data_IF_886778699034
#
_entry.id   IF_886778699034
#
_cell.length_a   1.000
_cell.length_b   1.000
_cell.length_c   1.000
_cell.angle_alpha   90.00
_cell.angle_beta   90.00
_cell.angle_gamma   90.00
#
_symmetry.space_group_name_H-M   'P 1'
#
loop_
_entity.id
_entity.type
_entity.pdbx_description
1 polymer ?
#
# COMPACT_ATOMS: atom_id res chain seq x y z
N UNK A 1 -27.75 -0.91 -55.55
CA UNK A 1 -27.28 -1.68 -54.61
C UNK A 1 -27.32 -1.82 -53.40
N UNK A 2 -28.68 -2.56 -53.03
CA UNK A 2 -29.41 -2.38 -51.86
C UNK A 2 -28.69 -4.29 -51.07
N UNK A 3 -27.88 -4.38 -50.13
CA UNK A 3 -27.50 -5.02 -49.45
C UNK A 3 -28.56 -5.32 -48.25
N UNK A 4 -29.53 -6.40 -48.41
CA UNK A 4 -30.51 -6.96 -47.46
C UNK A 4 -29.70 -7.79 -46.32
N UNK A 5 -29.34 -7.59 -45.36
CA UNK A 5 -29.10 -8.15 -44.03
C UNK A 5 -30.40 -9.29 -43.76
N UNK A 6 -30.34 -10.03 -43.60
CA UNK A 6 -31.48 -11.01 -43.07
C UNK A 6 -31.18 -11.55 -41.68
N UNK A 7 -31.21 -11.01 -41.06
CA UNK A 7 -31.36 -11.34 -39.32
C UNK A 7 -32.42 -12.30 -39.39
N UNK A 8 -32.19 -13.43 -39.28
CA UNK A 8 -32.97 -14.98 -38.75
C UNK A 8 -33.30 -15.06 -37.51
N UNK A 9 -34.40 -15.05 -37.34
CA UNK A 9 -35.24 -14.57 -35.54
C UNK A 9 -35.21 -16.17 -35.25
N UNK A 10 -34.53 -16.20 -34.10
CA UNK A 10 -33.66 -18.05 -33.59
C UNK A 10 -35.06 -18.15 -32.87
N UNK A 11 -36.44 -18.47 -33.35
CA UNK A 11 -37.35 -19.25 -32.53
C UNK A 11 -36.76 -20.87 -31.20
N UNK A 12 -36.26 -20.10 -30.37
CA UNK A 12 -35.75 -21.50 -29.38
C UNK A 12 -35.58 -21.12 -28.03
N UNK A 13 -36.97 -21.25 -27.57
CA UNK A 13 -37.01 -20.84 -25.79
C UNK A 13 -35.79 -21.41 -24.77
N UNK A 14 -35.00 -22.64 -25.60
CA UNK A 14 -33.95 -22.65 -25.27
C UNK A 14 -32.89 -22.14 -25.01
N UNK A 15 -32.53 -21.49 -26.11
CA UNK A 15 -31.48 -21.02 -26.43
C UNK A 15 -30.98 -19.80 -25.85
N UNK A 16 -32.16 -19.16 -25.54
CA UNK A 16 -32.08 -17.82 -24.83
C UNK A 16 -31.99 -17.95 -23.47
N UNK A 17 -31.68 -19.22 -22.43
CA UNK A 17 -31.37 -19.35 -21.42
C UNK A 17 -29.84 -19.45 -21.27
N UNK A 18 -29.34 -20.16 -22.06
CA UNK A 18 -28.01 -19.93 -22.40
C UNK A 18 -27.31 -18.85 -22.82
N UNK A 19 -27.82 -18.46 -23.66
CA UNK A 19 -26.70 -16.69 -24.14
C UNK A 19 -27.15 -15.82 -22.97
N UNK A 20 -28.11 -15.91 -21.69
CA UNK A 20 -28.11 -15.16 -20.37
C UNK A 20 -26.94 -15.87 -19.45
N UNK A 21 -26.73 -17.00 -19.55
CA UNK A 21 -25.82 -17.18 -18.81
C UNK A 21 -24.34 -17.24 -19.13
N UNK A 22 -24.24 -17.09 -20.36
CA UNK A 22 -23.04 -16.38 -20.53
C UNK A 22 -22.71 -14.98 -20.84
N UNK A 23 -23.44 -14.25 -20.97
CA UNK A 23 -23.74 -13.04 -21.06
C UNK A 23 -23.52 -12.53 -19.26
N UNK A 24 -24.06 -13.13 -18.03
CA UNK A 24 -24.08 -12.64 -16.83
C UNK A 24 -22.57 -13.72 -16.65
N UNK A 25 -21.88 -14.55 -16.86
CA UNK A 25 -20.38 -15.08 -16.82
C UNK A 25 -19.52 -13.72 -17.34
N UNK A 26 -20.17 -13.14 -18.38
CA UNK A 26 -18.76 -11.99 -19.06
C UNK A 26 -19.11 -10.88 -18.07
N UNK A 27 -20.39 -10.60 -18.04
CA UNK A 27 -20.72 -9.01 -17.16
C UNK A 27 -19.48 -9.54 -15.64
N UNK A 28 -19.42 -10.45 -14.70
CA UNK A 28 -19.39 -11.22 -13.73
C UNK A 28 -17.87 -10.89 -13.99
N UNK A 29 -17.28 -11.13 -15.15
CA UNK A 29 -15.95 -10.94 -15.15
C UNK A 29 -15.25 -9.95 -15.44
N UNK A 30 -15.71 -8.73 -15.75
CA UNK A 30 -15.90 -7.44 -16.03
C UNK A 30 -15.51 -6.67 -14.78
N UNK A 31 -16.85 -7.18 -13.83
CA UNK A 31 -16.67 -6.03 -12.43
C UNK A 31 -15.74 -6.81 -11.86
N UNK A 32 -15.27 -8.39 -11.98
CA UNK A 32 -14.06 -8.53 -11.08
C UNK A 32 -12.86 -7.78 -11.75
N UNK A 33 -12.88 -7.48 -12.64
CA UNK A 33 -11.57 -6.34 -13.09
C UNK A 33 -11.88 -5.27 -13.16
N UNK A 34 -12.44 -4.78 -11.45
CA UNK A 34 -12.07 -3.37 -11.08
C UNK A 34 -10.50 -3.11 -11.13
N UNK A 35 -9.94 -2.09 -11.99
CA UNK A 35 -9.05 -2.05 -11.90
C UNK A 35 -8.34 -1.23 -10.42
N UNK A 36 -7.88 -2.06 -9.88
CA UNK A 36 -6.89 -1.09 -8.31
C UNK A 36 -5.80 -0.34 -9.05
N UNK A 37 -5.65 1.09 -9.35
CA UNK A 37 -5.01 1.36 -9.54
C UNK A 37 -3.95 1.67 -8.68
N UNK A 38 -2.90 1.05 -8.29
CA UNK A 38 -2.28 0.87 -7.53
C UNK A 38 -0.85 1.84 -7.87
N UNK A 39 -0.53 3.06 -6.58
CA UNK A 39 -0.16 3.97 -6.46
C UNK A 39 1.03 3.54 -6.64
N UNK A 40 2.10 4.29 -7.98
CA UNK A 40 3.43 4.29 -8.09
C UNK A 40 4.57 4.62 -6.73
N UNK A 41 5.06 3.41 -5.99
CA UNK A 41 6.21 3.79 -5.12
C UNK A 41 6.88 4.74 -4.75
N UNK A 42 7.45 5.18 -5.91
CA UNK A 42 7.88 6.82 -6.11
C UNK A 42 7.15 7.85 -5.39
N UNK A 43 5.75 7.50 -6.17
CA UNK A 43 4.88 9.08 -5.67
C UNK A 43 4.57 8.60 -4.30
N UNK A 44 4.33 7.41 -3.80
CA UNK A 44 3.56 7.11 -2.24
C UNK A 44 5.00 8.02 -1.34
N UNK A 45 6.27 8.00 -2.01
CA UNK A 45 7.17 7.93 -0.83
C UNK A 45 7.29 9.75 -1.19
N UNK A 46 7.06 10.13 -2.46
CA UNK A 46 6.79 11.82 -2.74
C UNK A 46 6.40 12.31 -1.54
N UNK A 47 4.63 11.52 -1.31
CA UNK A 47 3.84 12.06 -0.46
C UNK A 47 4.03 12.14 0.94
N UNK A 48 4.75 11.09 1.21
CA UNK A 48 5.61 10.46 2.24
C UNK A 48 6.21 11.80 3.08
N UNK A 49 7.25 11.75 1.93
CA UNK A 49 7.91 12.99 2.30
C UNK A 49 7.71 14.91 2.47
N UNK A 50 6.90 15.05 1.52
CA UNK A 50 6.01 16.11 1.68
C UNK A 50 5.17 16.38 2.98
N UNK A 51 4.54 15.58 3.61
CA UNK A 51 3.61 15.08 4.83
C UNK A 51 4.74 15.31 5.68
N UNK A 52 5.84 14.33 6.13
CA UNK A 52 6.81 14.63 6.68
C UNK A 52 7.64 16.18 7.02
N UNK A 53 7.73 16.66 5.81
CA UNK A 53 8.17 18.30 5.92
C UNK A 53 6.97 19.33 6.70
N UNK A 54 6.06 19.05 6.90
CA UNK A 54 4.78 19.57 7.28
C UNK A 54 4.97 19.24 9.22
N UNK A 55 5.52 18.03 9.06
CA UNK A 55 5.13 17.36 10.79
C UNK A 55 6.48 18.57 11.85
N UNK A 56 5.82 19.08 12.43
CA UNK A 56 6.24 19.94 13.39
C UNK A 56 7.55 19.21 14.38
N UNK A 57 7.36 18.06 14.50
CA UNK A 57 8.19 16.95 15.45
C UNK A 57 9.97 16.13 14.55
N UNK A 58 9.61 16.74 13.26
CA UNK A 58 10.40 15.42 12.38
C UNK A 58 11.70 16.14 13.16
N UNK A 59 12.30 17.64 13.04
CA UNK A 59 13.20 18.57 13.52
C UNK A 59 13.82 17.55 14.61
N UNK A 60 12.41 17.58 15.72
CA UNK A 60 13.39 17.30 17.06
C UNK A 60 13.58 15.40 16.69
N UNK A 61 12.79 14.38 15.91
CA UNK A 61 13.08 12.95 15.47
C UNK A 61 14.38 13.09 14.76
N UNK A 62 15.08 13.58 14.29
CA UNK A 62 16.12 13.91 13.33
C UNK A 62 17.18 14.59 14.13
N UNK A 63 18.19 13.36 14.39
CA UNK A 63 19.71 14.33 14.56
C UNK A 63 20.01 14.66 13.74
N UNK A 64 21.07 13.85 12.63
CA UNK A 64 21.77 14.17 11.90
C UNK A 64 21.16 13.55 10.32
N UNK A 65 20.29 12.42 10.38
CA UNK A 65 20.00 11.88 9.66
C UNK A 65 18.69 11.22 9.54
N UNK A 66 17.66 11.09 8.88
CA UNK A 66 16.04 10.47 8.95
C UNK A 66 16.47 9.00 8.76
N UNK A 67 16.42 8.20 9.88
CA UNK A 67 15.88 6.63 9.72
C UNK A 67 14.52 6.43 9.19
N UNK A 68 14.52 6.00 8.07
CA UNK A 68 13.04 5.33 7.31
C UNK A 68 12.82 3.84 7.81
N UNK A 69 11.85 3.82 8.56
CA UNK A 69 12.21 2.06 8.84
C UNK A 69 11.12 1.16 8.14
N UNK A 70 11.31 0.74 7.46
CA UNK A 70 10.28 -0.52 6.32
C UNK A 70 10.36 -1.70 6.47
N UNK A 71 8.49 -1.76 7.24
CA UNK A 71 8.24 -3.19 8.28
C UNK A 71 7.94 -3.99 6.72
N UNK A 72 8.35 -5.77 7.33
CA UNK A 72 7.62 -6.41 6.19
C UNK A 72 6.99 -7.39 7.23
N UNK A 73 6.14 -8.23 6.74
CA UNK A 73 6.12 -9.93 6.73
C UNK A 73 6.45 -10.75 5.87
N UNK A 74 7.36 -11.80 7.06
CA UNK A 74 7.96 -12.85 6.45
C UNK A 74 6.84 -13.39 5.57
N UNK A 75 5.85 -13.61 5.63
CA UNK A 75 4.53 -14.62 5.05
C UNK A 75 4.63 -13.73 4.01
N UNK A 76 4.27 -12.11 3.65
CA UNK A 76 4.03 -11.65 2.70
C UNK A 76 4.68 -11.37 1.52
N UNK A 77 5.21 -12.04 0.13
CA UNK A 77 5.59 -12.05 -0.76
C UNK A 77 5.48 -10.79 -1.55
N UNK A 78 4.19 -9.91 -1.59
CA UNK A 78 4.04 -8.79 -1.95
C UNK A 78 3.97 -8.12 -1.60
N UNK A 79 3.53 -7.46 0.05
CA UNK A 79 4.56 -6.69 0.31
C UNK A 79 5.97 -6.88 0.59
N UNK A 80 6.94 -8.01 0.85
CA UNK A 80 8.46 -7.86 0.20
C UNK A 80 9.26 -7.25 -0.82
N UNK A 81 8.07 -8.04 -1.92
CA UNK A 81 8.65 -6.86 -2.76
C UNK A 81 8.01 -5.54 -3.33
N UNK A 82 7.35 -5.05 -2.38
CA UNK A 82 7.11 -3.78 -2.51
C UNK A 82 7.81 -3.15 -1.41
N UNK A 83 8.50 -3.66 -0.21
CA UNK A 83 9.30 -3.31 0.13
C UNK A 83 10.81 -3.01 -0.34
N UNK A 84 11.13 -3.70 -1.21
CA UNK A 84 12.42 -3.57 -2.45
C UNK A 84 12.15 -2.08 -2.96
N UNK A 85 11.04 -2.35 -3.70
CA UNK A 85 10.40 -0.84 -4.54
C UNK A 85 11.13 0.14 -4.34
N UNK A 86 10.01 0.19 -2.49
CA UNK A 86 10.32 1.40 -1.62
C UNK A 86 11.43 1.93 -1.08
N UNK A 87 12.62 0.63 -1.03
CA UNK A 87 13.95 0.78 -0.64
C UNK A 87 14.14 1.69 -1.98
N UNK A 88 14.51 1.25 -2.72
CA UNK A 88 15.31 1.64 -4.55
C UNK A 88 14.06 3.27 -4.30
N UNK A 89 13.06 3.54 -4.13
CA UNK A 89 12.61 4.79 -4.26
C UNK A 89 13.24 5.79 -3.22
N UNK A 90 13.33 5.19 -1.83
CA UNK A 90 13.89 6.28 -0.66
C UNK A 90 15.66 6.39 -1.05
N UNK A 91 16.22 5.14 -1.52
CA UNK A 91 17.70 5.35 -2.20
C UNK A 91 18.21 6.33 -3.20
N UNK A 92 17.24 6.09 -4.14
CA UNK A 92 17.06 7.29 -4.85
C UNK A 92 17.32 9.10 -4.95
N UNK A 93 16.89 9.10 -3.39
CA UNK A 93 16.60 10.28 -2.66
C UNK A 93 17.06 10.29 -1.85
N UNK A 94 18.55 11.12 -2.40
CA UNK A 94 19.32 11.63 -1.14
C UNK A 94 18.98 12.34 0.05
N UNK A 95 17.77 12.77 0.37
CA UNK A 95 16.82 13.46 1.43
C UNK A 95 15.86 12.76 1.76
N UNK A 96 15.08 12.27 2.75
CA UNK A 96 14.08 12.77 3.23
C UNK A 96 13.33 13.78 3.80
N UNK A 97 12.26 14.57 3.65
CA UNK A 97 11.76 15.96 4.54
C UNK A 97 12.89 17.04 4.12
N UNK A 98 13.73 16.73 3.67
CA UNK A 98 15.05 18.03 3.21
C UNK A 98 15.52 17.83 4.18
N UNK A 99 16.34 16.21 4.88
CA UNK A 99 17.41 15.89 5.54
C UNK A 99 17.42 14.64 4.88
N UNK A 100 19.13 14.69 4.94
CA UNK A 100 19.43 13.34 4.42
C UNK A 100 19.48 11.86 5.09
N UNK A 101 18.79 10.22 4.58
CA UNK A 101 17.61 9.86 4.90
C UNK A 101 18.97 8.65 4.80
N UNK A 102 18.45 7.13 5.43
CA UNK A 102 19.05 6.38 5.70
C UNK A 102 17.40 5.43 5.10
N UNK A 103 17.45 3.94 5.14
CA UNK A 103 16.23 3.20 4.87
C UNK A 103 17.03 1.96 5.32
N UNK A 104 16.45 1.12 6.38
CA UNK A 104 16.37 0.38 7.36
C UNK A 104 15.26 -1.33 7.18
N UNK A 105 15.66 -2.04 7.07
CA UNK A 105 14.30 -3.29 7.01
C UNK A 105 14.20 -3.93 8.03
N UNK A 106 12.76 -4.02 8.31
CA UNK A 106 12.82 -5.23 9.55
C UNK A 106 11.66 -6.07 9.35
N UNK A 107 11.77 -6.90 9.16
CA UNK A 107 10.79 -8.13 9.28
C UNK A 107 10.05 -7.89 10.54
N UNK A 108 8.56 -8.01 11.15
CA UNK A 108 8.09 -8.23 11.59
C UNK A 108 7.92 -9.16 12.83
N UNK A 109 7.87 -8.91 13.58
CA UNK A 109 8.04 -9.90 15.01
C UNK A 109 6.59 -9.26 15.99
N UNK A 110 5.89 -8.11 15.61
CA UNK A 110 5.01 -8.14 16.90
C UNK A 110 5.00 -6.32 17.07
N UNK A 111 3.82 -6.10 17.66
CA UNK A 111 3.39 -4.52 18.06
C UNK A 111 4.64 -4.32 19.22
N UNK A 112 4.76 -4.91 20.45
CA UNK A 112 5.94 -4.75 21.51
C UNK A 112 7.27 -4.57 20.57
N UNK A 113 7.99 -5.48 20.04
CA UNK A 113 9.53 -5.53 19.65
C UNK A 113 9.81 -4.24 18.74
N UNK A 114 8.36 -3.80 17.65
CA UNK A 114 8.55 -3.10 16.75
C UNK A 114 8.48 -1.38 17.46
N UNK A 115 8.17 -1.15 19.03
CA UNK A 115 8.33 -0.14 19.89
C UNK A 115 9.01 0.00 20.11
N UNK A 116 9.73 -0.93 20.87
CA UNK A 116 11.52 -0.90 21.14
C UNK A 116 11.93 -0.54 20.02
N UNK A 117 12.24 -1.24 18.88
CA UNK A 117 13.12 -0.78 17.95
C UNK A 117 12.64 0.72 17.43
N UNK A 118 11.97 1.25 17.10
CA UNK A 118 11.62 2.43 17.19
C UNK A 118 12.28 3.74 17.86
N UNK A 119 12.03 3.33 19.35
CA UNK A 119 12.21 4.05 20.29
C UNK A 119 14.09 3.57 20.25
N UNK A 120 14.83 2.88 20.23
CA UNK A 120 16.14 2.61 20.49
C UNK A 120 17.02 3.15 19.07
N UNK A 121 16.32 2.96 18.10
CA UNK A 121 16.94 3.08 17.08
C UNK A 121 16.76 4.93 16.35
N UNK A 122 15.66 5.51 16.94
CA UNK A 122 15.42 6.64 17.08
C UNK A 122 14.52 7.07 15.51
N UNK A 123 13.57 5.89 14.85
CA UNK A 123 13.23 5.69 13.54
C UNK A 123 12.32 6.98 13.31
N UNK A 124 12.78 7.77 12.09
CA UNK A 124 12.07 9.11 11.96
C UNK A 124 10.28 8.81 11.52
N UNK A 125 10.77 7.81 10.41
CA UNK A 125 9.21 7.08 9.98
C UNK A 125 9.29 5.49 9.68
N UNK A 126 8.28 5.04 9.95
CA UNK A 126 8.12 3.48 9.86
C UNK A 126 6.93 3.64 8.62
N UNK A 127 7.73 2.59 7.20
CA UNK A 127 6.56 2.38 6.24
C UNK A 127 6.05 0.74 6.64
N UNK A 128 5.17 0.52 6.67
CA UNK A 128 4.23 -0.62 6.62
C UNK A 128 3.99 -1.38 5.07
N UNK A 129 4.65 -1.64 4.60
CA UNK A 129 5.19 -2.47 3.25
C UNK A 129 4.09 -4.21 3.55
N UNK A 130 2.92 -4.05 2.89
CA UNK A 130 2.42 -5.51 3.15
C UNK A 130 1.13 -5.49 4.20
N UNK A 131 0.30 -6.60 4.09
CA UNK A 131 -1.22 -6.18 4.88
C UNK A 131 -0.74 -6.54 6.36
N UNK A 132 -1.17 -5.30 7.46
CA UNK A 132 -1.39 -4.76 8.36
C UNK A 132 -2.82 -5.05 9.02
N UNK A 133 -3.48 -5.03 8.30
CA UNK A 133 -5.12 -4.61 8.77
C UNK A 133 -5.46 -5.40 10.01
N UNK A 134 -5.13 -6.56 10.77
CA UNK A 134 -5.54 -7.41 12.03
C UNK A 134 -4.10 -7.05 12.67
N UNK A 135 -3.34 -6.11 12.88
CA UNK A 135 -2.54 -5.54 13.56
C UNK A 135 -2.26 -4.42 13.87
N UNK A 136 -3.27 -3.49 12.88
CA UNK A 136 -3.11 -2.09 12.43
C UNK A 136 -3.56 -1.89 14.53
N UNK A 137 -4.19 -2.24 14.72
CA UNK A 137 -4.59 -1.72 16.68
C UNK A 137 -3.78 -1.99 17.49
N UNK A 138 -3.03 -3.21 17.06
CA UNK A 138 -1.97 -3.52 18.37
C UNK A 138 -0.77 -2.40 18.29
N UNK A 139 -0.37 -2.29 16.95
CA UNK A 139 0.91 -1.30 15.98
C UNK A 139 0.51 -0.21 16.88
N UNK A 140 -0.71 0.71 15.99
CA UNK A 140 -0.85 2.12 17.05
C UNK A 140 -1.04 1.63 17.96
N UNK A 141 -1.45 1.22 19.66
CA UNK A 141 -1.31 0.77 20.65
C UNK A 141 -0.15 1.24 21.09
N UNK A 142 0.91 0.36 20.60
CA UNK A 142 2.31 0.00 20.73
C UNK A 142 3.18 1.35 20.26
N UNK A 143 2.38 2.07 19.56
CA UNK A 143 3.42 3.20 18.87
C UNK A 143 2.94 4.63 19.54
N UNK A 144 1.98 4.42 20.54
CA UNK A 144 0.68 5.94 21.06
C UNK A 144 2.02 6.22 21.72
N UNK A 145 2.79 7.30 22.22
CA UNK A 145 3.27 8.38 22.68
C UNK A 145 4.43 8.69 22.18
N UNK A 146 4.98 7.45 21.14
CA UNK A 146 6.16 7.38 19.99
C UNK A 146 6.07 8.78 19.33
N UNK A 147 7.63 9.38 18.85
CA UNK A 147 7.60 10.45 17.86
C UNK A 147 8.10 9.66 16.63
N UNK A 148 6.82 8.87 16.05
CA UNK A 148 7.43 8.66 14.83
C UNK A 148 5.83 8.55 13.44
N UNK A 149 6.45 8.79 12.31
CA UNK A 149 5.51 9.10 11.48
C UNK A 149 5.54 7.56 11.15
N UNK A 150 3.92 6.99 11.08
CA UNK A 150 3.54 5.69 10.16
C UNK A 150 3.16 6.48 9.06
N UNK A 151 3.74 5.16 7.99
CA UNK A 151 2.70 5.37 6.63
C UNK A 151 2.39 3.61 5.73
N UNK A 152 1.17 3.64 5.92
CA UNK A 152 0.74 2.02 5.17
C UNK A 152 0.54 2.51 3.57
N UNK A 153 0.98 1.33 2.96
CA UNK A 153 0.89 1.34 1.78
C UNK A 153 -0.73 1.22 1.20
N UNK A 154 -1.48 0.26 2.43
CA UNK A 154 -2.84 0.02 1.97
C UNK A 154 -4.35 1.32 2.76
N UNK A 155 -4.83 0.92 1.84
CA UNK A 155 -5.76 2.10 2.07
C UNK A 155 -7.04 1.11 3.43
N UNK A 156 -6.08 1.13 4.62
CA UNK A 156 -7.00 0.68 5.52
C UNK A 156 -8.24 1.27 5.49
N UNK A 157 -9.70 0.96 5.35
CA UNK A 157 -11.14 1.32 5.52
C UNK A 157 -11.01 1.68 7.16
N UNK A 158 -10.83 3.00 7.20
CA UNK A 158 -10.96 3.93 7.99
C UNK A 158 -13.01 4.04 8.54
N UNK A 159 -12.88 3.13 8.84
CA UNK A 159 -14.20 2.49 9.18
C UNK A 159 -14.07 3.47 11.16
N UNK A 160 -14.71 4.53 10.69
CA UNK A 160 -14.84 5.02 12.19
C UNK A 160 -16.23 4.90 12.31
#
# INVERSE_FOLDING_TARGET
MKIRIAITAVRGRKISRALSLVALVVLFSLVALADRREVPPDLQIKLAAKVAAYDRNMPKRVSAKAVVLIVQKDTDAQGQRLARRIQASLEKRSKFAGVPSSVEFHTYQGPKPLAALIRNRKIAMAYFAGNFEHDTVAISAALSGLSVLTVTSELAAVRG
#
